data_IF_636278695973
#
_entry.id   IF_636278695973
#
_cell.length_a   1.000
_cell.length_b   1.000
_cell.length_c   1.000
_cell.angle_alpha   90.00
_cell.angle_beta   90.00
_cell.angle_gamma   90.00
#
_symmetry.space_group_name_H-M   'P 1'
#
loop_
_entity.id
_entity.type
_entity.pdbx_description
1 polymer ?
2 branched ?
3 non-polymer ?
4 non-polymer ?
5 water ?
#
# COMPACT_ATOMS: atom_id res chain seq x y z
N UNK A 1 -10.86 12.10 3.63
CA UNK A 1 -11.11 10.64 3.43
C UNK A 1 -11.24 10.30 1.95
N UNK A 2 -10.82 9.09 1.59
CA UNK A 2 -11.00 8.57 0.24
C UNK A 2 -11.89 7.32 0.29
N UNK A 3 -12.56 7.02 -0.81
CA UNK A 3 -13.52 5.91 -0.86
C UNK A 3 -13.43 5.07 -2.13
N UNK A 4 -13.72 3.78 -2.00
CA UNK A 4 -13.81 2.88 -3.14
C UNK A 4 -14.93 1.85 -2.96
N UNK A 5 -15.74 1.69 -3.99
CA UNK A 5 -16.87 0.77 -3.96
C UNK A 5 -16.69 -0.35 -4.98
N UNK A 6 -16.70 -1.59 -4.51
CA UNK A 6 -16.52 -2.74 -5.38
C UNK A 6 -17.76 -3.04 -6.25
N UNK A 7 -18.94 -2.63 -5.76
CA UNK A 7 -20.16 -2.77 -6.55
C UNK A 7 -20.13 -1.81 -7.74
N UNK A 8 -20.04 -2.37 -8.93
CA UNK A 8 -19.98 -1.59 -10.16
C UNK A 8 -18.57 -1.13 -10.52
N UNK A 9 -17.58 -1.60 -9.76
CA UNK A 9 -16.20 -1.22 -9.99
C UNK A 9 -15.68 -1.69 -11.35
N UNK A 10 -14.85 -0.86 -11.97
CA UNK A 10 -14.18 -1.19 -13.22
C UNK A 10 -12.79 -0.56 -13.22
N UNK A 11 -11.95 -0.85 -14.25
CA UNK A 11 -10.62 -0.25 -14.25
C UNK A 11 -10.63 1.27 -14.09
N UNK A 12 -11.66 1.93 -14.62
CA UNK A 12 -11.82 3.37 -14.53
C UNK A 12 -12.05 3.87 -13.10
N UNK A 13 -13.03 3.27 -12.40
CA UNK A 13 -13.36 3.68 -11.04
C UNK A 13 -12.25 3.34 -10.06
N UNK A 14 -11.57 2.22 -10.30
CA UNK A 14 -10.41 1.86 -9.49
C UNK A 14 -9.29 2.87 -9.69
N UNK A 15 -9.05 3.25 -10.94
CA UNK A 15 -8.05 4.28 -11.27
C UNK A 15 -8.32 5.58 -10.54
N UNK A 16 -9.60 5.98 -10.49
CA UNK A 16 -10.01 7.18 -9.78
C UNK A 16 -9.72 7.09 -8.27
N UNK A 17 -9.99 5.92 -7.68
CA UNK A 17 -9.70 5.68 -6.27
C UNK A 17 -8.20 5.82 -5.96
N UNK A 18 -7.35 5.25 -6.81
CA UNK A 18 -5.91 5.30 -6.62
C UNK A 18 -5.38 6.73 -6.77
N UNK A 19 -5.96 7.47 -7.71
CA UNK A 19 -5.68 8.90 -7.87
C UNK A 19 -6.05 9.66 -6.59
N UNK A 20 -7.27 9.41 -6.09
CA UNK A 20 -7.73 10.02 -4.83
C UNK A 20 -6.80 9.70 -3.67
N UNK A 21 -6.38 8.44 -3.58
CA UNK A 21 -5.48 7.99 -2.51
C UNK A 21 -4.15 8.75 -2.57
N UNK A 22 -3.56 8.84 -3.75
CA UNK A 22 -2.31 9.59 -3.96
C UNK A 22 -2.48 11.06 -3.58
N UNK A 23 -3.57 11.66 -4.03
CA UNK A 23 -3.84 13.09 -3.82
C UNK A 23 -4.11 13.45 -2.36
N UNK A 24 -4.54 12.46 -1.57
CA UNK A 24 -4.80 12.67 -0.15
C UNK A 24 -3.53 12.65 0.70
N UNK A 25 -2.41 12.26 0.08
CA UNK A 25 -1.13 12.23 0.79
C UNK A 25 -0.44 13.58 0.61
N UNK A 26 -0.12 14.26 1.73
CA UNK A 26 0.47 15.59 1.66
C UNK A 26 1.94 15.59 1.27
N UNK A 27 2.35 16.63 0.53
CA UNK A 27 3.75 16.87 0.20
C UNK A 27 3.97 18.37 0.01
N UNK A 28 5.17 18.83 0.35
CA UNK A 28 5.54 20.24 0.13
C UNK A 28 6.59 20.36 -0.95
N UNK A 29 7.03 19.20 -1.46
CA UNK A 29 8.18 19.12 -2.34
C UNK A 29 8.04 17.95 -3.31
N UNK A 30 8.48 18.17 -4.55
CA UNK A 30 8.63 17.09 -5.52
C UNK A 30 10.11 16.89 -5.82
N UNK A 31 10.51 15.63 -5.91
CA UNK A 31 11.89 15.28 -6.26
C UNK A 31 11.84 14.51 -7.58
N UNK A 32 12.50 15.08 -8.59
CA UNK A 32 12.42 14.59 -9.97
C UNK A 32 10.97 14.41 -10.43
N UNK A 33 10.15 15.40 -10.09
CA UNK A 33 8.71 15.45 -10.43
C UNK A 33 7.84 14.40 -9.71
N UNK A 34 8.40 13.77 -8.68
CA UNK A 34 7.68 12.78 -7.88
C UNK A 34 7.44 13.34 -6.49
N UNK A 35 6.16 13.37 -6.04
CA UNK A 35 5.83 13.87 -4.71
C UNK A 35 6.67 13.20 -3.61
N UNK A 36 7.21 14.03 -2.72
CA UNK A 36 8.00 13.55 -1.60
C UNK A 36 7.17 13.56 -0.33
N UNK A 37 6.91 12.38 0.22
CA UNK A 37 6.15 12.27 1.46
C UNK A 37 6.87 12.95 2.63
N UNK A 38 6.08 13.51 3.54
CA UNK A 38 6.61 14.30 4.65
C UNK A 38 7.40 13.47 5.66
N UNK A 39 8.42 14.08 6.31
CA UNK A 39 9.17 13.41 7.37
C UNK A 39 8.28 12.96 8.53
N UNK A 40 7.34 13.82 8.92
CA UNK A 40 6.37 13.50 9.97
C UNK A 40 5.16 14.43 9.95
N UNK A 41 4.06 13.97 10.55
CA UNK A 41 2.85 14.76 10.74
C UNK A 41 2.38 14.48 12.17
N UNK A 42 1.98 15.53 12.88
CA UNK A 42 1.55 15.39 14.27
C UNK A 42 0.04 15.37 14.43
N UNK A 43 -0.43 14.58 15.39
CA UNK A 43 -1.86 14.48 15.70
C UNK A 43 -2.58 13.47 14.84
N UNK A 44 -3.90 13.66 14.72
CA UNK A 44 -4.75 12.79 13.92
C UNK A 44 -4.53 12.97 12.41
N UNK A 45 -3.93 14.10 12.03
CA UNK A 45 -3.65 14.42 10.62
C UNK A 45 -2.66 13.47 9.96
N UNK A 46 -1.97 12.68 10.77
CA UNK A 46 -1.02 11.68 10.27
C UNK A 46 -1.70 10.53 9.53
N UNK A 47 -3.00 10.36 9.79
CA UNK A 47 -3.72 9.19 9.31
C UNK A 47 -4.85 9.49 8.35
N UNK A 48 -4.78 8.85 7.17
CA UNK A 48 -5.84 8.91 6.19
C UNK A 48 -6.80 7.75 6.38
N UNK A 49 -8.10 8.04 6.29
CA UNK A 49 -9.13 7.00 6.39
C UNK A 49 -9.65 6.62 5.01
N UNK A 50 -9.47 5.36 4.65
CA UNK A 50 -9.99 4.82 3.40
C UNK A 50 -11.28 4.07 3.69
N UNK A 51 -12.36 4.48 3.06
CA UNK A 51 -13.64 3.80 3.19
C UNK A 51 -13.81 2.83 2.02
N UNK A 52 -13.76 1.55 2.32
CA UNK A 52 -13.87 0.51 1.30
C UNK A 52 -15.17 -0.28 1.47
N UNK A 53 -15.87 -0.46 0.36
CA UNK A 53 -17.16 -1.15 0.33
C UNK A 53 -17.07 -2.39 -0.54
N UNK A 54 -17.43 -3.54 0.03
CA UNK A 54 -17.50 -4.76 -0.77
C UNK A 54 -18.72 -4.73 -1.70
N UNK A 55 -18.85 -5.74 -2.54
CA UNK A 55 -19.92 -5.79 -3.53
C UNK A 55 -21.32 -5.66 -2.92
N UNK A 56 -21.50 -6.23 -1.73
CA UNK A 56 -22.78 -6.18 -1.02
C UNK A 56 -23.01 -4.85 -0.30
N UNK A 57 -21.99 -3.99 -0.30
CA UNK A 57 -22.12 -2.66 0.30
C UNK A 57 -21.70 -2.58 1.75
N UNK A 58 -21.18 -3.68 2.29
CA UNK A 58 -20.60 -3.68 3.63
C UNK A 58 -19.25 -2.98 3.60
N UNK A 59 -18.88 -2.36 4.71
CA UNK A 59 -17.75 -1.45 4.71
C UNK A 59 -16.73 -1.65 5.83
N UNK A 60 -15.46 -1.38 5.50
CA UNK A 60 -14.41 -1.22 6.48
C UNK A 60 -13.74 0.13 6.27
N UNK A 61 -13.24 0.73 7.36
CA UNK A 61 -12.45 1.94 7.26
C UNK A 61 -11.01 1.60 7.61
N UNK A 62 -10.10 1.92 6.69
CA UNK A 62 -8.70 1.57 6.86
C UNK A 62 -7.88 2.82 7.17
N UNK A 63 -7.09 2.76 8.25
CA UNK A 63 -6.23 3.87 8.66
C UNK A 63 -4.84 3.71 8.05
N UNK A 64 -4.42 4.74 7.31
CA UNK A 64 -3.14 4.73 6.60
C UNK A 64 -2.28 5.91 7.07
N UNK A 65 -1.03 5.62 7.45
CA UNK A 65 -0.06 6.66 7.83
C UNK A 65 0.37 7.39 6.56
N UNK A 66 0.09 8.69 6.50
CA UNK A 66 0.29 9.48 5.27
C UNK A 66 1.76 9.76 4.92
N UNK A 67 2.65 9.53 5.89
CA UNK A 67 4.09 9.72 5.67
C UNK A 67 4.77 8.53 4.96
N UNK A 68 4.13 7.36 4.98
CA UNK A 68 4.77 6.15 4.45
C UNK A 68 3.83 5.17 3.73
N UNK A 69 2.54 5.51 3.69
CA UNK A 69 1.47 4.70 3.10
C UNK A 69 1.32 3.32 3.78
N UNK A 70 1.74 3.23 5.03
CA UNK A 70 1.60 2.00 5.80
C UNK A 70 0.22 1.91 6.42
N UNK A 71 -0.47 0.80 6.16
CA UNK A 71 -1.76 0.54 6.80
C UNK A 71 -1.50 0.20 8.27
N UNK A 72 -2.19 0.88 9.17
CA UNK A 72 -1.95 0.72 10.60
C UNK A 72 -3.00 -0.15 11.29
N UNK A 73 -4.23 -0.05 10.79
CA UNK A 73 -5.36 -0.78 11.34
C UNK A 73 -6.61 -0.46 10.57
N UNK A 74 -7.73 -1.01 11.01
CA UNK A 74 -9.00 -0.81 10.34
C UNK A 74 -10.17 -0.97 11.31
N UNK A 75 -11.32 -0.46 10.90
CA UNK A 75 -12.56 -0.56 11.67
C UNK A 75 -13.57 -1.39 10.90
N UNK A 76 -14.14 -2.38 11.59
CA UNK A 76 -15.15 -3.26 11.01
C UNK A 76 -16.34 -3.30 11.97
N UNK A 77 -17.45 -2.70 11.56
CA UNK A 77 -18.60 -2.40 12.40
C UNK A 77 -18.20 -1.59 13.65
N UNK A 78 -18.13 -2.23 14.81
CA UNK A 78 -17.84 -1.54 16.06
C UNK A 78 -16.53 -2.00 16.69
N UNK A 79 -15.78 -2.83 15.96
CA UNK A 79 -14.50 -3.36 16.42
C UNK A 79 -13.36 -2.77 15.59
N UNK A 80 -12.35 -2.25 16.27
CA UNK A 80 -11.12 -1.82 15.61
C UNK A 80 -10.04 -2.90 15.70
N UNK A 81 -9.19 -2.94 14.69
CA UNK A 81 -8.11 -3.92 14.61
C UNK A 81 -6.81 -3.20 14.24
N UNK A 82 -5.76 -3.44 15.02
CA UNK A 82 -4.46 -2.83 14.76
C UNK A 82 -3.36 -3.86 14.75
N UNK A 83 -2.35 -3.63 13.92
CA UNK A 83 -1.17 -4.49 13.90
C UNK A 83 -0.42 -4.46 15.22
N UNK A 84 0.28 -5.55 15.52
CA UNK A 84 1.08 -5.67 16.74
C UNK A 84 2.45 -5.03 16.52
N UNK A 85 2.48 -3.70 16.54
CA UNK A 85 3.71 -2.93 16.35
C UNK A 85 3.53 -1.53 16.96
N UNK A 86 4.62 -0.90 17.42
CA UNK A 86 4.51 0.39 18.11
C UNK A 86 3.80 1.50 17.31
N UNK A 87 4.09 1.57 16.01
CA UNK A 87 3.49 2.59 15.14
C UNK A 87 1.98 2.46 15.05
N UNK A 88 1.49 1.21 15.06
CA UNK A 88 0.05 0.93 15.03
C UNK A 88 -0.60 1.23 16.37
N UNK A 89 0.08 0.89 17.46
CA UNK A 89 -0.43 1.23 18.80
C UNK A 89 -0.57 2.74 18.96
N UNK A 90 0.42 3.48 18.46
CA UNK A 90 0.35 4.95 18.43
C UNK A 90 -0.85 5.42 17.61
N UNK A 91 -1.08 4.77 16.47
CA UNK A 91 -2.23 5.09 15.61
C UNK A 91 -3.56 4.90 16.34
N UNK A 92 -3.64 3.87 17.20
CA UNK A 92 -4.85 3.57 17.96
C UNK A 92 -5.22 4.68 18.95
N UNK A 93 -4.27 5.58 19.20
CA UNK A 93 -4.52 6.72 20.07
C UNK A 93 -5.31 7.83 19.37
N UNK A 94 -5.38 7.76 18.04
CA UNK A 94 -5.98 8.84 17.24
C UNK A 94 -7.18 8.41 16.36
N UNK A 95 -7.20 7.17 15.91
CA UNK A 95 -8.26 6.69 15.01
C UNK A 95 -9.17 5.63 15.65
N UNK A 96 -10.42 5.60 15.19
CA UNK A 96 -11.43 4.63 15.62
C UNK A 96 -11.61 4.59 17.14
N UNK A 97 -11.57 5.78 17.75
CA UNK A 97 -11.69 5.90 19.20
C UNK A 97 -13.07 5.49 19.72
N UNK A 98 -14.09 5.65 18.88
CA UNK A 98 -15.46 5.34 19.27
C UNK A 98 -15.84 3.86 19.11
N UNK A 99 -14.88 3.02 18.71
CA UNK A 99 -15.08 1.58 18.62
C UNK A 99 -15.37 0.99 19.99
N UNK A 100 -16.30 0.04 20.06
CA UNK A 100 -16.68 -0.61 21.32
C UNK A 100 -15.55 -1.47 21.90
N UNK A 101 -14.80 -2.12 21.02
CA UNK A 101 -13.63 -2.91 21.43
C UNK A 101 -12.49 -2.78 20.44
N UNK A 102 -11.27 -2.98 20.93
CA UNK A 102 -10.07 -2.93 20.10
C UNK A 102 -9.30 -4.23 20.18
N UNK A 103 -9.12 -4.87 19.02
CA UNK A 103 -8.35 -6.10 18.93
C UNK A 103 -6.98 -5.80 18.34
N UNK A 104 -5.93 -6.24 19.02
CA UNK A 104 -4.59 -6.20 18.44
C UNK A 104 -4.34 -7.53 17.73
N UNK A 105 -4.09 -7.44 16.42
CA UNK A 105 -3.77 -8.61 15.61
C UNK A 105 -2.47 -9.26 16.10
N UNK A 106 -2.39 -10.60 16.04
CA UNK A 106 -1.21 -11.33 16.53
C UNK A 106 -0.04 -11.36 15.52
N UNK A 107 0.18 -10.22 14.86
CA UNK A 107 1.31 -10.02 13.95
C UNK A 107 1.46 -8.54 13.63
N UNK A 108 2.67 -8.15 13.26
CA UNK A 108 2.92 -6.82 12.73
C UNK A 108 2.46 -6.75 11.27
N UNK A 109 2.63 -5.59 10.66
CA UNK A 109 2.18 -5.36 9.30
C UNK A 109 3.17 -5.67 8.20
N UNK A 110 4.41 -6.02 8.56
CA UNK A 110 5.42 -6.25 7.54
C UNK A 110 5.17 -7.54 6.75
N UNK A 111 5.53 -7.50 5.46
CA UNK A 111 5.26 -8.59 4.53
C UNK A 111 5.68 -9.96 5.05
N UNK A 112 6.87 -10.04 5.64
CA UNK A 112 7.39 -11.30 6.15
C UNK A 112 6.51 -11.91 7.24
N UNK A 113 6.10 -11.10 8.21
CA UNK A 113 5.26 -11.58 9.32
C UNK A 113 3.85 -11.97 8.85
N UNK A 114 3.29 -11.19 7.92
CA UNK A 114 1.96 -11.48 7.38
C UNK A 114 1.94 -12.79 6.59
N UNK A 115 2.99 -13.02 5.80
CA UNK A 115 3.12 -14.25 5.01
C UNK A 115 3.21 -15.48 5.90
N UNK A 116 3.93 -15.38 7.01
CA UNK A 116 4.02 -16.44 8.01
C UNK A 116 2.64 -16.75 8.60
N UNK A 117 1.92 -15.70 9.00
CA UNK A 117 0.59 -15.84 9.58
C UNK A 117 -0.44 -16.42 8.59
N UNK A 118 -0.35 -15.98 7.33
CA UNK A 118 -1.24 -16.45 6.27
C UNK A 118 -0.94 -17.87 5.81
N UNK A 119 0.31 -18.29 6.01
CA UNK A 119 0.74 -19.64 5.64
C UNK A 119 1.20 -19.77 4.21
N UNK A 120 1.38 -18.63 3.53
CA UNK A 120 1.82 -18.60 2.14
C UNK A 120 2.48 -17.27 1.78
N UNK A 121 3.48 -17.31 0.89
CA UNK A 121 4.06 -16.07 0.38
C UNK A 121 3.08 -15.42 -0.59
N UNK A 122 3.22 -14.12 -0.80
CA UNK A 122 2.27 -13.42 -1.67
C UNK A 122 2.49 -13.73 -3.16
N UNK A 123 3.58 -14.41 -3.48
CA UNK A 123 3.77 -15.01 -4.81
C UNK A 123 2.64 -15.96 -5.16
N UNK A 124 2.02 -16.54 -4.13
CA UNK A 124 0.99 -17.57 -4.33
C UNK A 124 -0.42 -17.09 -4.00
N UNK A 125 -0.55 -15.82 -3.61
CA UNK A 125 -1.86 -15.23 -3.29
C UNK A 125 -2.35 -14.38 -4.46
N UNK A 126 -3.45 -14.82 -5.12
CA UNK A 126 -4.04 -14.04 -6.21
C UNK A 126 -4.51 -12.68 -5.71
N UNK A 127 -4.32 -11.66 -6.54
CA UNK A 127 -4.77 -10.31 -6.24
C UNK A 127 -5.58 -9.77 -7.43
N UNK A 128 -6.31 -8.70 -7.18
CA UNK A 128 -7.22 -8.14 -8.17
C UNK A 128 -8.40 -7.55 -7.45
N UNK A 129 -9.37 -7.06 -8.21
CA UNK A 129 -10.56 -6.48 -7.61
C UNK A 129 -11.48 -7.51 -6.95
N UNK A 130 -11.67 -8.70 -7.58
CA UNK A 130 -12.41 -9.73 -6.86
C UNK A 130 -11.76 -10.13 -5.53
N UNK A 131 -10.43 -10.26 -5.52
CA UNK A 131 -9.69 -10.57 -4.29
C UNK A 131 -9.86 -9.48 -3.23
N UNK A 132 -9.91 -8.22 -3.66
CA UNK A 132 -10.13 -7.10 -2.74
C UNK A 132 -11.52 -7.17 -2.09
N UNK A 133 -12.54 -7.47 -2.90
CA UNK A 133 -13.89 -7.71 -2.39
C UNK A 133 -13.88 -8.80 -1.31
N UNK A 134 -13.19 -9.91 -1.59
CA UNK A 134 -13.02 -11.01 -0.65
C UNK A 134 -12.33 -10.54 0.64
N UNK A 135 -11.27 -9.76 0.47
CA UNK A 135 -10.47 -9.26 1.59
C UNK A 135 -11.32 -8.44 2.55
N UNK A 136 -12.11 -7.52 1.98
CA UNK A 136 -13.03 -6.68 2.77
C UNK A 136 -14.00 -7.55 3.57
N UNK A 137 -14.62 -8.52 2.90
CA UNK A 137 -15.57 -9.43 3.56
C UNK A 137 -14.91 -10.22 4.69
N UNK A 138 -13.70 -10.70 4.45
CA UNK A 138 -12.94 -11.44 5.46
C UNK A 138 -12.66 -10.60 6.70
N UNK A 139 -12.25 -9.35 6.49
CA UNK A 139 -11.90 -8.47 7.59
C UNK A 139 -13.10 -8.01 8.43
N UNK A 140 -14.31 -8.21 7.90
CA UNK A 140 -15.53 -7.84 8.62
C UNK A 140 -15.82 -8.71 9.84
N UNK A 141 -15.32 -9.94 9.83
CA UNK A 141 -15.47 -10.84 10.97
C UNK A 141 -14.14 -11.49 11.32
N UNK A 142 -13.72 -11.25 12.57
CA UNK A 142 -12.36 -11.59 13.01
C UNK A 142 -11.99 -13.05 12.81
N UNK A 143 -10.86 -13.26 12.11
CA UNK A 143 -10.25 -14.56 11.87
C UNK A 143 -8.81 -14.21 11.53
N UNK A 144 -7.89 -14.38 12.48
CA UNK A 144 -6.54 -13.82 12.34
C UNK A 144 -5.72 -14.44 11.20
N UNK A 145 -5.83 -15.75 11.01
CA UNK A 145 -5.18 -16.44 9.89
C UNK A 145 -5.71 -15.95 8.54
N UNK A 146 -7.03 -15.92 8.38
CA UNK A 146 -7.65 -15.44 7.15
C UNK A 146 -7.35 -13.96 6.92
N UNK A 147 -7.37 -13.19 8.01
CA UNK A 147 -7.08 -11.76 7.96
C UNK A 147 -5.69 -11.44 7.43
N UNK A 148 -4.69 -12.27 7.77
CA UNK A 148 -3.33 -12.08 7.26
C UNK A 148 -3.30 -12.08 5.73
N UNK A 149 -3.98 -13.06 5.12
CA UNK A 149 -4.08 -13.15 3.67
C UNK A 149 -4.85 -11.98 3.09
N UNK A 150 -5.95 -11.63 3.75
CA UNK A 150 -6.79 -10.50 3.34
C UNK A 150 -5.99 -9.20 3.34
N UNK A 151 -5.17 -9.03 4.37
CA UNK A 151 -4.36 -7.81 4.51
C UNK A 151 -3.26 -7.74 3.46
N UNK A 152 -2.65 -8.89 3.13
CA UNK A 152 -1.71 -8.96 2.03
C UNK A 152 -2.32 -8.49 0.72
N UNK A 153 -3.56 -8.91 0.46
CA UNK A 153 -4.33 -8.44 -0.70
C UNK A 153 -4.62 -6.94 -0.59
N UNK A 154 -5.08 -6.51 0.57
CA UNK A 154 -5.46 -5.11 0.79
C UNK A 154 -4.29 -4.14 0.58
N UNK A 155 -3.15 -4.47 1.19
CA UNK A 155 -1.95 -3.63 1.09
C UNK A 155 -1.51 -3.42 -0.36
N UNK A 156 -1.48 -4.52 -1.12
CA UNK A 156 -1.02 -4.50 -2.51
C UNK A 156 -1.98 -3.79 -3.47
N UNK A 157 -3.29 -3.93 -3.23
CA UNK A 157 -4.29 -3.35 -4.13
C UNK A 157 -4.62 -1.91 -3.79
N UNK A 158 -4.08 -1.42 -2.67
CA UNK A 158 -4.26 -0.02 -2.28
C UNK A 158 -2.92 0.71 -2.23
N UNK A 159 -2.18 0.54 -1.13
CA UNK A 159 -0.89 1.20 -0.90
C UNK A 159 0.13 1.01 -2.04
N UNK A 160 0.33 -0.23 -2.46
CA UNK A 160 1.36 -0.53 -3.47
C UNK A 160 0.98 0.04 -4.84
N UNK A 161 -0.31 -0.01 -5.16
CA UNK A 161 -0.84 0.59 -6.39
C UNK A 161 -0.68 2.10 -6.39
N UNK A 162 -0.90 2.72 -5.23
CA UNK A 162 -0.66 4.17 -5.08
C UNK A 162 0.80 4.53 -5.34
N UNK A 163 1.71 3.69 -4.87
CA UNK A 163 3.16 3.92 -5.01
C UNK A 163 3.70 3.71 -6.41
N UNK A 164 3.13 2.75 -7.14
CA UNK A 164 3.63 2.37 -8.46
C UNK A 164 2.52 2.31 -9.50
N UNK A 165 2.67 3.08 -10.57
CA UNK A 165 1.72 3.06 -11.70
C UNK A 165 1.62 1.66 -12.30
N UNK A 166 2.75 0.95 -12.39
CA UNK A 166 2.76 -0.42 -12.88
C UNK A 166 1.83 -1.33 -12.07
N UNK A 167 1.86 -1.18 -10.74
CA UNK A 167 1.04 -2.02 -9.86
C UNK A 167 -0.44 -1.68 -10.00
N UNK A 168 -0.76 -0.38 -10.12
CA UNK A 168 -2.11 0.07 -10.42
C UNK A 168 -2.65 -0.57 -11.69
N UNK A 169 -1.84 -0.55 -12.75
CA UNK A 169 -2.18 -1.18 -14.03
C UNK A 169 -2.37 -2.69 -13.91
N UNK A 170 -1.52 -3.33 -13.10
CA UNK A 170 -1.63 -4.76 -12.79
C UNK A 170 -2.99 -5.12 -12.21
N UNK A 171 -3.47 -4.30 -11.28
CA UNK A 171 -4.77 -4.52 -10.64
C UNK A 171 -5.93 -4.23 -11.61
N UNK A 172 -5.79 -3.18 -12.42
CA UNK A 172 -6.77 -2.87 -13.46
C UNK A 172 -6.96 -4.03 -14.44
N UNK A 173 -5.86 -4.73 -14.74
CA UNK A 173 -5.89 -5.92 -15.58
C UNK A 173 -6.61 -7.07 -14.89
N UNK A 174 -6.64 -7.02 -13.56
CA UNK A 174 -7.26 -8.04 -12.72
C UNK A 174 -8.60 -7.55 -12.17
N UNK A 175 -9.31 -6.74 -12.94
CA UNK A 175 -10.58 -6.16 -12.50
C UNK A 175 -11.69 -7.20 -12.31
N UNK A 176 -11.68 -8.24 -13.14
CA UNK A 176 -12.74 -9.25 -13.11
C UNK A 176 -12.21 -10.68 -13.01
N UNK A 177 -10.89 -10.80 -12.86
CA UNK A 177 -10.21 -12.09 -12.69
C UNK A 177 -8.94 -11.89 -11.88
N UNK A 178 -8.86 -12.56 -10.73
CA UNK A 178 -7.66 -12.52 -9.90
C UNK A 178 -6.50 -13.27 -10.54
N UNK A 179 -5.29 -12.82 -10.25
CA UNK A 179 -4.07 -13.51 -10.65
C UNK A 179 -2.97 -13.15 -9.66
N UNK A 180 -2.11 -14.12 -9.36
CA UNK A 180 -0.94 -13.85 -8.51
C UNK A 180 -0.13 -12.70 -9.11
N UNK A 181 0.49 -11.86 -8.26
CA UNK A 181 1.27 -10.72 -8.77
C UNK A 181 2.45 -11.19 -9.61
N UNK A 182 2.80 -10.42 -10.64
CA UNK A 182 4.00 -10.67 -11.43
C UNK A 182 5.24 -10.52 -10.54
N UNK A 183 6.34 -11.16 -10.92
CA UNK A 183 7.58 -11.02 -10.17
C UNK A 183 8.05 -9.56 -10.14
N UNK A 184 7.74 -8.82 -11.21
CA UNK A 184 8.02 -7.39 -11.29
C UNK A 184 7.28 -6.63 -10.19
N UNK A 185 6.03 -6.99 -9.97
CA UNK A 185 5.21 -6.40 -8.90
C UNK A 185 5.86 -6.61 -7.53
N UNK A 186 6.22 -7.86 -7.22
CA UNK A 186 6.89 -8.20 -5.96
C UNK A 186 8.19 -7.42 -5.80
N UNK A 187 8.96 -7.35 -6.89
CA UNK A 187 10.23 -6.64 -6.92
C UNK A 187 10.07 -5.16 -6.54
N UNK A 188 9.09 -4.50 -7.16
CA UNK A 188 8.82 -3.09 -6.89
C UNK A 188 8.39 -2.85 -5.45
N UNK A 189 7.50 -3.71 -4.95
CA UNK A 189 7.06 -3.63 -3.56
C UNK A 189 8.26 -3.67 -2.61
N UNK A 190 9.14 -4.64 -2.83
CA UNK A 190 10.32 -4.82 -1.98
C UNK A 190 11.33 -3.69 -2.10
N UNK A 191 11.30 -2.97 -3.23
CA UNK A 191 12.32 -1.95 -3.53
C UNK A 191 11.88 -0.52 -3.30
N UNK A 192 10.65 -0.32 -2.81
CA UNK A 192 10.09 1.03 -2.69
C UNK A 192 10.94 1.94 -1.82
N UNK A 193 11.34 1.47 -0.65
CA UNK A 193 12.19 2.23 0.26
C UNK A 193 13.56 2.50 -0.36
N UNK A 194 14.13 1.47 -0.96
CA UNK A 194 15.42 1.58 -1.65
C UNK A 194 15.42 2.57 -2.79
N UNK A 195 14.39 2.50 -3.64
CA UNK A 195 14.23 3.42 -4.75
C UNK A 195 14.00 4.86 -4.28
N UNK A 196 13.14 5.02 -3.27
CA UNK A 196 12.88 6.32 -2.66
C UNK A 196 14.16 6.97 -2.17
N UNK A 197 14.99 6.19 -1.48
CA UNK A 197 16.29 6.67 -0.98
C UNK A 197 17.19 7.14 -2.11
N UNK A 198 17.38 6.28 -3.11
CA UNK A 198 18.30 6.55 -4.21
C UNK A 198 17.88 7.71 -5.12
N UNK A 199 16.57 7.88 -5.31
CA UNK A 199 16.05 9.01 -6.07
C UNK A 199 16.36 10.33 -5.34
N UNK A 200 16.24 10.31 -4.02
CA UNK A 200 16.61 11.45 -3.18
C UNK A 200 18.12 11.70 -3.13
N UNK A 201 18.91 10.63 -3.10
CA UNK A 201 20.37 10.75 -3.10
C UNK A 201 20.90 11.25 -4.46
N UNK A 202 20.12 11.03 -5.51
CA UNK A 202 20.45 11.47 -6.86
C UNK A 202 20.41 12.98 -7.03
N UNK A 203 19.68 13.66 -6.14
CA UNK A 203 19.51 15.12 -6.16
C UNK A 203 20.83 15.88 -6.20
N UNK A 204 21.78 15.48 -5.38
CA UNK A 204 23.11 16.08 -5.35
C UNK A 204 24.17 15.22 -6.00
N UNK A 205 23.74 14.30 -6.85
CA UNK A 205 24.66 13.35 -7.49
C UNK A 205 24.42 13.27 -9.01
N UNK A 206 23.93 14.37 -9.58
CA UNK A 206 23.67 14.49 -11.03
C UNK A 206 22.68 13.47 -11.57
N UNK A 207 21.70 13.09 -10.75
CA UNK A 207 20.68 12.12 -11.16
C UNK A 207 21.12 10.67 -11.09
N UNK A 208 22.33 10.44 -10.56
CA UNK A 208 22.91 9.10 -10.47
C UNK A 208 22.69 8.51 -9.07
N UNK A 209 22.26 7.24 -9.03
CA UNK A 209 22.09 6.51 -7.78
C UNK A 209 23.45 6.26 -7.12
N UNK A 210 23.53 6.49 -5.82
CA UNK A 210 24.73 6.15 -5.05
C UNK A 210 24.93 4.64 -5.02
N UNK A 211 23.83 3.91 -4.88
CA UNK A 211 23.82 2.45 -4.93
C UNK A 211 22.73 2.01 -5.91
N UNK A 212 23.09 1.18 -6.92
CA UNK A 212 22.10 0.73 -7.89
C UNK A 212 21.01 -0.14 -7.26
N UNK A 213 19.78 -0.02 -7.77
CA UNK A 213 18.66 -0.83 -7.31
C UNK A 213 18.37 -1.94 -8.33
N UNK A 214 18.32 -3.18 -7.85
CA UNK A 214 18.07 -4.33 -8.71
C UNK A 214 16.57 -4.67 -8.75
N UNK A 215 16.01 -4.68 -9.95
CA UNK A 215 14.59 -4.99 -10.16
C UNK A 215 14.37 -6.09 -11.19
N UNK A 216 13.22 -6.74 -11.13
CA UNK A 216 12.78 -7.68 -12.16
C UNK A 216 11.81 -6.93 -13.09
N UNK A 217 12.02 -7.05 -14.40
CA UNK A 217 11.17 -6.35 -15.38
C UNK A 217 9.92 -7.14 -15.75
N UNK A 218 9.06 -6.53 -16.58
CA UNK A 218 7.79 -7.13 -17.02
C UNK A 218 7.99 -8.43 -17.80
N UNK A 219 9.08 -8.52 -18.56
CA UNK A 219 9.43 -9.73 -19.30
C UNK A 219 9.97 -10.83 -18.36
N UNK A 220 10.27 -10.45 -17.12
CA UNK A 220 10.72 -11.40 -16.10
C UNK A 220 12.23 -11.48 -15.94
N UNK A 221 12.93 -10.46 -16.45
CA UNK A 221 14.39 -10.41 -16.37
C UNK A 221 14.91 -9.42 -15.35
N UNK A 222 16.02 -9.78 -14.69
CA UNK A 222 16.63 -8.96 -13.66
C UNK A 222 17.45 -7.80 -14.26
N UNK A 223 17.10 -6.59 -13.86
CA UNK A 223 17.72 -5.36 -14.38
C UNK A 223 18.23 -4.46 -13.26
N UNK A 224 19.28 -3.69 -13.55
CA UNK A 224 19.81 -2.72 -12.60
C UNK A 224 19.37 -1.30 -12.93
N UNK A 225 18.91 -0.59 -11.90
CA UNK A 225 18.50 0.81 -12.03
C UNK A 225 19.60 1.66 -11.41
N UNK A 226 20.21 2.52 -12.24
CA UNK A 226 21.40 3.27 -11.82
C UNK A 226 21.21 4.79 -11.79
N UNK A 227 20.20 5.29 -12.50
CA UNK A 227 19.96 6.73 -12.57
C UNK A 227 18.49 7.11 -12.82
N UNK A 228 18.18 8.40 -12.70
CA UNK A 228 16.80 8.90 -12.78
C UNK A 228 16.15 8.86 -14.17
N UNK A 229 16.92 8.56 -15.20
CA UNK A 229 16.38 8.46 -16.56
C UNK A 229 15.67 7.13 -16.81
N UNK A 230 15.81 6.21 -15.84
CA UNK A 230 15.14 4.92 -15.90
C UNK A 230 13.61 5.08 -15.89
N UNK A 231 12.94 4.24 -16.67
CA UNK A 231 11.48 4.25 -16.76
C UNK A 231 10.78 4.10 -15.40
N UNK A 232 11.43 3.39 -14.48
CA UNK A 232 10.92 3.20 -13.12
C UNK A 232 10.77 4.56 -12.41
N UNK A 233 11.71 5.46 -12.67
CA UNK A 233 11.70 6.79 -12.06
C UNK A 233 10.81 7.78 -12.83
N UNK A 234 10.90 7.77 -14.16
CA UNK A 234 10.19 8.74 -15.00
C UNK A 234 8.69 8.47 -15.14
N UNK A 235 8.30 7.20 -15.08
CA UNK A 235 6.92 6.81 -15.41
C UNK A 235 6.19 6.06 -14.30
N UNK A 236 6.92 5.27 -13.54
CA UNK A 236 6.33 4.26 -12.64
C UNK A 236 6.06 4.76 -11.22
N UNK A 237 7.13 5.00 -10.46
CA UNK A 237 7.01 5.43 -9.06
C UNK A 237 6.25 6.76 -8.93
N UNK A 238 5.32 6.81 -7.98
CA UNK A 238 4.41 7.95 -7.84
C UNK A 238 4.54 8.69 -6.50
N UNK A 239 5.24 8.06 -5.55
CA UNK A 239 5.41 8.58 -4.20
C UNK A 239 6.77 8.17 -3.67
N UNK A 240 7.42 9.08 -2.95
CA UNK A 240 8.74 8.81 -2.37
C UNK A 240 8.71 8.81 -0.85
N UNK A 241 9.17 7.71 -0.26
CA UNK A 241 9.40 7.65 1.18
C UNK A 241 10.57 8.58 1.50
N UNK A 242 10.32 9.51 2.42
CA UNK A 242 11.34 10.46 2.86
C UNK A 242 12.53 9.74 3.50
N UNK A 243 13.74 10.15 3.12
CA UNK A 243 14.97 9.53 3.65
C UNK A 243 15.12 9.68 5.17
N UNK A 244 14.44 10.66 5.76
CA UNK A 244 14.37 10.80 7.21
C UNK A 244 13.70 9.58 7.87
N UNK A 245 12.88 8.87 7.10
CA UNK A 245 12.19 7.68 7.59
C UNK A 245 12.81 6.36 7.11
N UNK A 246 14.00 6.45 6.53
CA UNK A 246 14.70 5.26 6.03
C UNK A 246 15.96 4.97 6.86
X LIG B 1 21.35 5.71 -16.80
X LIG B 1 22.71 5.21 -17.30
X LIG B 1 22.68 4.50 -18.67
X LIG B 1 21.53 3.52 -18.74
X LIG B 1 20.24 4.12 -18.20
X LIG B 1 19.21 3.02 -18.04
X LIG B 1 24.49 6.56 -16.26
X LIG B 1 25.35 7.79 -16.40
X LIG B 1 23.62 6.36 -17.28
X LIG B 1 23.87 3.79 -19.02
X LIG B 1 21.42 3.11 -20.10
X LIG B 1 20.37 4.71 -16.91
X LIG B 1 17.98 3.61 -17.71
X LIG B 1 24.61 5.81 -15.25
X LIG B 2 21.18 1.75 -20.44
X LIG B 2 20.39 1.19 -21.64
X LIG B 2 20.80 -0.26 -21.90
X LIG B 2 22.29 -0.38 -22.19
X LIG B 2 23.17 0.64 -21.45
X LIG B 2 23.79 1.68 -22.40
X LIG B 2 18.17 2.20 -21.92
X LIG B 2 16.72 2.12 -21.54
X LIG B 2 18.97 1.27 -21.38
X LIG B 2 20.08 -0.76 -23.00
X LIG B 2 22.72 -1.69 -21.85
X LIG B 2 22.53 1.26 -20.34
X LIG B 2 24.52 2.62 -21.65
X LIG B 2 18.56 3.09 -22.67
X LIG C 1 -14.77 -7.17 -8.85
X LIG C 1 -15.52 -8.35 -8.68
X LIG C 1 -15.70 -5.95 -8.87
X LIG C 1 -16.70 -6.08 -7.88
X LIG C 1 -16.33 -5.83 -10.26
X LIG C 1 -17.21 -4.73 -10.31
X LIG D 1 8.91 -3.68 9.51
X LIG D 1 8.63 -4.40 10.81
X LIG D 1 7.35 -3.88 11.45
X LIG D 1 6.46 -3.19 10.43
X LIG D 1 6.59 -1.68 10.52
X LIG D 1 5.43 -0.99 9.81
X LIG D 1 4.96 -1.80 8.62
X LIG D 1 3.50 -2.18 8.75
X LIG D 1 2.58 -1.05 8.30
X LIG D 1 1.73 -1.47 7.11
X LIG D 1 2.55 -2.25 6.10
X LIG D 1 1.94 -3.53 5.88
X LIG D 1 2.64 -1.50 4.77
X LIG D 1 3.29 -2.37 3.70
X LIG D 1 4.12 -3.48 4.32
X LIG D 1 5.59 -3.10 4.40
X LIG D 1 6.35 -4.02 5.33
X LIG D 1 7.03 -5.15 4.57
X LIG D 1 8.48 -5.32 5.03
X LIG D 1 1.52 -1.07 3.92
X LIG D 1 0.49 -0.96 4.62
X LIG D 1 1.52 -0.85 2.68
#
# INVERSE_FOLDING_TARGET
DVSFRLSGADPSSYGMFIKDLRNALPHTEKVYNIPLLLPSVSGAGRYLLMHLFNYDGNTITVAVDVTNVYIMGYLALTTSYFFNEPAADLASQYVFRSARRKITLPYSGNYERLQIAAGKPREKIPIGLPALDTAISTLLHYDSTAAAGALLVLIQTTAEAARFKYIEQQIQERAYRDEVPSSATISLENSWSGLSKQIQLAQGNNGVFRTPTVLVDSKGNRVQITNVTSNVVTSNIQLLLNTKNI
NAG C1 C2 C3 C4 C5 C6 C7 C8 N2 O3 O4 O5 O6 O7
NAG C1 C2 C3 C4 C5 C6 C7 C8 N2 O3 O4 O5 O6 O7
GOL C1 O1 C2 O2 C3 O3
FGM CBU CBV CBW CBX CBY CBZ CCA CCB CCC CCD CCE OCF CCG CCH CCI CCJ CCK CCL CCM CCQ OCR OCS
#
